data_IF_756947305033
#
_entry.id   IF_756947305033
#
_cell.length_a   1.000
_cell.length_b   1.000
_cell.length_c   1.000
_cell.angle_alpha   90.00
_cell.angle_beta   90.00
_cell.angle_gamma   90.00
#
_symmetry.space_group_name_H-M   'P 1'
#
loop_
_entity.id
_entity.type
_entity.pdbx_description
1 polymer ?
#
# COMPACT_ATOMS: atom_id res chain seq x y z
N UNK A 1 17.73 19.93 34.44
CA UNK A 1 17.65 19.08 33.77
C UNK A 1 18.90 18.88 32.79
N UNK A 2 19.54 17.51 32.71
CA UNK A 2 21.05 17.08 32.15
C UNK A 2 20.52 18.02 30.84
N UNK A 3 21.95 18.08 29.97
CA UNK A 3 21.90 18.66 29.05
C UNK A 3 21.14 17.44 27.71
N UNK A 4 21.18 16.20 27.68
CA UNK A 4 21.05 15.39 26.75
C UNK A 4 19.70 15.46 26.70
N UNK A 5 18.99 15.53 27.76
CA UNK A 5 17.64 15.42 27.58
C UNK A 5 16.61 17.04 27.22
N UNK A 6 17.81 18.33 27.23
CA UNK A 6 16.92 19.10 27.21
C UNK A 6 17.71 18.90 25.26
N UNK A 7 18.24 18.93 24.80
CA UNK A 7 18.32 18.12 23.40
C UNK A 7 17.82 17.67 22.85
N UNK A 8 17.02 16.16 23.73
CA UNK A 8 16.21 15.26 23.37
C UNK A 8 15.00 16.06 22.81
N UNK A 9 14.20 17.01 23.43
CA UNK A 9 13.09 17.60 23.78
C UNK A 9 12.64 18.59 22.86
N UNK A 10 13.78 18.98 22.57
CA UNK A 10 13.64 20.34 21.08
C UNK A 10 13.69 19.42 20.03
N UNK A 11 14.34 18.11 20.18
CA UNK A 11 14.59 17.57 18.42
C UNK A 11 13.12 17.29 18.37
N UNK A 12 12.17 16.84 19.76
CA UNK A 12 11.16 15.88 19.26
C UNK A 12 9.86 17.46 18.78
N UNK A 13 9.69 18.33 19.41
CA UNK A 13 9.34 19.22 19.25
C UNK A 13 9.47 19.74 17.82
N UNK A 14 10.61 19.96 17.28
CA UNK A 14 11.18 20.20 15.84
C UNK A 14 10.57 19.23 14.99
N UNK A 15 10.27 17.82 15.37
CA UNK A 15 9.96 16.57 14.82
C UNK A 15 8.33 17.06 14.52
N UNK A 16 7.60 16.90 15.82
CA UNK A 16 6.11 17.40 15.64
C UNK A 16 6.09 18.50 14.58
N UNK A 17 6.40 19.61 14.82
CA UNK A 17 6.56 20.99 14.15
C UNK A 17 6.75 20.30 12.32
N UNK A 18 7.84 20.32 12.17
CA UNK A 18 8.17 19.28 10.59
C UNK A 18 6.89 18.61 10.22
N UNK A 19 6.28 17.42 11.27
CA UNK A 19 5.11 16.50 10.76
C UNK A 19 3.99 17.33 9.93
N UNK A 20 4.01 18.24 11.12
CA UNK A 20 2.31 19.52 10.81
C UNK A 20 2.58 20.03 9.61
N UNK A 21 3.84 20.73 9.63
CA UNK A 21 4.39 21.44 8.62
C UNK A 21 3.67 20.42 6.97
N UNK A 22 4.56 19.45 6.92
CA UNK A 22 4.19 18.21 6.50
C UNK A 22 2.97 18.12 5.72
N UNK A 23 2.03 18.04 6.98
CA UNK A 23 0.23 17.60 6.72
C UNK A 23 -0.21 19.14 6.64
N UNK A 24 0.15 19.80 6.54
CA UNK A 24 -0.48 21.43 5.77
C UNK A 24 0.36 21.14 4.41
N UNK A 25 1.17 20.90 4.35
CA UNK A 25 1.41 21.05 2.52
C UNK A 25 0.56 19.78 1.67
N UNK A 26 -0.04 19.07 2.14
CA UNK A 26 -0.94 18.13 1.70
C UNK A 26 -0.66 16.92 2.34
N UNK A 27 -0.20 16.61 3.00
CA UNK A 27 0.16 15.24 3.48
C UNK A 27 -0.38 15.07 5.08
N UNK A 28 -1.71 15.18 4.75
CA UNK A 28 -3.11 14.98 6.03
C UNK A 28 -2.58 14.49 7.17
N UNK A 29 -2.85 13.11 6.46
CA UNK A 29 -2.84 11.96 7.05
C UNK A 29 -1.42 11.90 8.33
N UNK A 30 -0.35 12.70 7.68
CA UNK A 30 0.75 12.38 9.12
C UNK A 30 0.41 13.86 10.36
N UNK A 31 -0.71 14.10 10.12
CA UNK A 31 -1.15 14.69 11.69
C UNK A 31 -1.38 13.86 13.11
N UNK A 32 -1.42 12.93 12.98
CA UNK A 32 -1.88 12.08 14.31
C UNK A 32 -0.44 11.72 14.49
N UNK A 33 0.78 11.31 13.38
CA UNK A 33 1.92 11.28 14.01
C UNK A 33 2.99 12.16 14.87
N UNK A 34 1.98 13.61 14.56
CA UNK A 34 2.84 14.76 14.89
C UNK A 34 2.55 14.36 16.93
N UNK A 35 1.53 14.16 17.21
CA UNK A 35 0.85 13.83 18.26
C UNK A 35 2.02 13.29 19.13
N UNK A 36 2.75 12.13 18.71
CA UNK A 36 3.60 11.34 19.43
C UNK A 36 5.11 12.15 20.08
N UNK A 37 6.19 13.01 18.82
CA UNK A 37 6.90 13.55 19.77
C UNK A 37 6.12 14.40 20.53
N UNK A 38 5.66 15.05 20.30
CA UNK A 38 4.86 15.77 20.96
C UNK A 38 5.07 16.20 22.54
N UNK A 39 3.83 14.88 22.14
CA UNK A 39 3.57 14.03 24.21
C UNK A 39 4.99 13.62 24.54
N UNK A 40 6.18 13.28 23.59
CA UNK A 40 7.10 12.85 24.07
C UNK A 40 8.47 14.22 24.31
N UNK A 41 8.24 15.03 23.77
CA UNK A 41 8.74 16.34 24.33
C UNK A 41 8.28 16.78 25.72
N UNK A 42 7.05 17.35 25.41
CA UNK A 42 6.16 17.53 26.92
C UNK A 42 6.54 17.26 27.88
N UNK A 43 6.87 15.62 28.03
CA UNK A 43 6.77 14.78 29.09
C UNK A 43 8.37 14.69 29.40
N UNK A 44 9.09 14.55 27.93
CA UNK A 44 10.40 14.74 28.80
C UNK A 44 10.79 16.29 29.50
N UNK A 45 10.56 17.44 28.68
CA UNK A 45 10.55 19.14 30.07
C UNK A 45 9.69 18.56 31.01
N UNK A 46 8.81 17.56 31.08
CA UNK A 46 8.18 17.63 32.74
C UNK A 46 8.91 16.62 33.48
N UNK A 47 9.67 16.47 33.24
CA UNK A 47 10.79 15.58 33.71
C UNK A 47 10.90 14.07 34.06
N UNK A 48 9.82 13.34 33.35
CA UNK A 48 9.63 11.70 32.80
C UNK A 48 10.51 11.11 32.01
N UNK A 49 11.51 10.47 32.74
CA UNK A 49 12.23 9.25 32.09
C UNK A 49 11.62 8.49 30.59
N UNK A 50 10.39 8.20 31.61
CA UNK A 50 9.46 6.93 30.26
C UNK A 50 9.49 7.90 29.36
N UNK A 51 9.71 9.19 28.64
CA UNK A 51 8.60 9.97 27.69
C UNK A 51 10.26 9.47 26.20
N UNK A 52 11.37 9.45 27.12
CA UNK A 52 12.99 9.24 26.25
C UNK A 52 12.44 7.85 26.13
N UNK A 53 12.36 7.19 27.04
CA UNK A 53 12.68 5.43 26.13
C UNK A 53 11.46 5.56 25.81
N UNK A 54 9.87 6.11 26.00
CA UNK A 54 8.87 5.80 25.20
C UNK A 54 8.93 5.72 23.52
N UNK A 55 9.72 7.08 23.50
CA UNK A 55 10.13 7.77 22.18
C UNK A 55 10.94 6.76 21.13
N UNK A 56 11.90 6.35 21.86
CA UNK A 56 12.77 5.83 21.45
C UNK A 56 12.54 4.28 21.13
N UNK A 57 11.47 3.20 21.51
CA UNK A 57 11.24 2.72 21.61
C UNK A 57 9.95 2.72 20.42
N UNK A 58 9.00 3.97 19.94
CA UNK A 58 8.22 4.27 19.06
C UNK A 58 8.95 4.58 17.54
N UNK A 59 10.14 5.16 17.59
CA UNK A 59 10.97 5.07 16.75
C UNK A 59 11.72 3.41 16.01
N UNK A 60 11.92 3.13 17.00
CA UNK A 60 12.44 1.48 16.86
C UNK A 60 11.17 0.95 15.91
N UNK A 61 10.19 0.71 16.90
CA UNK A 61 9.12 0.10 15.66
C UNK A 61 8.82 0.62 14.62
N UNK A 62 8.82 1.81 14.11
CA UNK A 62 8.58 2.40 12.79
C UNK A 62 9.70 1.98 12.27
N UNK A 63 10.60 1.11 12.26
CA UNK A 63 11.83 0.71 11.78
C UNK A 63 11.39 -0.83 10.67
N UNK A 64 10.28 -1.47 11.55
CA UNK A 64 9.94 -2.81 11.25
C UNK A 64 9.24 -2.47 10.03
N UNK A 65 9.19 -1.58 9.05
CA UNK A 65 7.86 -1.71 7.90
C UNK A 65 9.17 -1.46 6.76
N UNK A 66 10.12 -0.55 6.76
CA UNK A 66 11.41 0.65 6.70
C UNK A 66 12.03 -1.16 6.23
N UNK A 67 12.59 -2.54 7.15
CA UNK A 67 13.28 -3.00 6.77
C UNK A 67 12.73 -3.97 6.29
N UNK A 68 11.32 -4.54 6.11
CA UNK A 68 11.05 -5.36 5.31
C UNK A 68 10.89 -4.83 3.65
N UNK A 69 11.28 -3.93 3.53
CA UNK A 69 11.00 -2.84 1.95
C UNK A 69 12.56 -3.03 1.66
N UNK A 70 13.33 -2.62 2.58
CA UNK A 70 14.72 -3.00 2.11
C UNK A 70 15.07 -4.36 2.10
N UNK A 71 14.38 -5.14 3.01
CA UNK A 71 15.23 -7.03 2.36
C UNK A 71 14.10 -7.27 1.47
N UNK A 72 13.15 -7.13 1.16
CA UNK A 72 12.84 -7.51 -0.42
C UNK A 72 13.23 -6.82 -1.63
N UNK A 73 13.86 -5.82 -1.61
CA UNK A 73 14.58 -5.07 -2.47
C UNK A 73 15.93 -5.62 -2.76
N UNK A 74 16.11 -6.07 -4.27
CA UNK A 74 17.59 -6.45 -4.22
C UNK A 74 18.65 -5.65 -4.26
N UNK A 75 18.60 -4.41 -3.97
CA UNK A 75 19.35 -3.35 -3.68
C UNK A 75 18.79 -2.36 -2.84
N UNK A 76 19.79 -1.74 -2.34
CA UNK A 76 19.39 -0.67 -1.56
C UNK A 76 19.58 1.24 -2.63
N UNK A 77 19.43 0.58 -4.03
CA UNK A 77 19.24 2.04 -4.60
C UNK A 77 17.97 1.59 -5.21
N UNK A 78 17.37 0.67 -4.93
CA UNK A 78 15.92 0.46 -5.43
C UNK A 78 14.76 0.40 -4.56
N UNK A 79 15.25 0.52 -3.19
CA UNK A 79 14.22 1.07 -2.18
C UNK A 79 13.23 1.98 -1.89
N UNK A 80 12.27 2.31 -1.85
CA UNK A 80 11.34 3.01 -1.79
C UNK A 80 11.94 4.76 -1.26
N UNK A 81 12.17 5.86 -2.16
CA UNK A 81 12.96 6.90 -1.19
C UNK A 81 12.73 7.41 0.18
N UNK A 82 13.67 7.85 0.41
CA UNK A 82 13.62 8.36 1.95
C UNK A 82 13.86 7.13 2.85
N UNK A 83 13.99 5.68 2.47
CA UNK A 83 14.04 4.86 3.08
C UNK A 83 15.33 4.74 3.99
N UNK A 84 16.65 5.21 3.22
CA UNK A 84 18.01 5.12 3.64
C UNK A 84 18.03 6.02 5.04
N UNK A 85 17.54 7.36 4.25
CA UNK A 85 17.06 8.50 5.41
C UNK A 85 16.17 8.53 6.20
N UNK A 86 15.43 7.53 6.45
CA UNK A 86 14.61 7.08 7.58
C UNK A 86 15.17 5.89 8.87
N UNK A 87 16.06 5.16 8.02
CA UNK A 87 17.23 4.41 8.83
C UNK A 87 18.50 5.12 9.67
N UNK A 88 18.78 6.15 8.92
CA UNK A 88 19.79 7.24 9.07
C UNK A 88 19.28 7.54 10.50
N UNK A 89 18.48 8.42 10.24
CA UNK A 89 17.65 9.41 10.92
C UNK A 89 16.85 8.99 12.67
N UNK A 90 16.47 7.28 12.74
CA UNK A 90 16.46 6.40 13.53
C UNK A 90 17.43 5.53 14.26
N UNK A 91 18.59 5.95 13.60
CA UNK A 91 20.32 5.26 14.19
C UNK A 91 20.71 7.02 14.66
N UNK A 92 20.11 7.41 14.37
CA UNK A 92 20.67 8.96 15.34
C UNK A 92 19.26 8.91 16.71
N UNK A 93 17.80 8.95 16.34
CA UNK A 93 16.97 9.54 17.51
C UNK A 93 17.07 8.17 18.28
N UNK A 94 17.23 6.99 18.37
CA UNK A 94 17.16 6.00 18.95
C UNK A 94 17.96 6.30 20.25
N UNK A 95 19.81 6.12 20.24
CA UNK A 95 20.20 6.47 20.92
C UNK A 95 19.94 7.80 22.16
N UNK A 96 19.83 8.90 21.00
CA UNK A 96 19.46 10.43 22.31
C UNK A 96 18.07 10.00 22.75
N UNK A 97 16.86 9.51 22.55
CA UNK A 97 15.82 9.45 23.09
C UNK A 97 16.03 8.30 24.65
N UNK A 98 16.76 7.42 24.28
CA UNK A 98 17.08 5.96 25.00
C UNK A 98 17.99 6.91 26.43
N UNK A 99 19.43 7.80 25.82
CA UNK A 99 19.77 8.53 26.78
C UNK A 99 19.49 9.42 27.69
N UNK A 100 18.52 9.93 27.14
CA UNK A 100 18.01 11.14 27.08
C UNK A 100 17.17 10.76 28.82
N UNK A 101 16.31 9.27 28.89
CA UNK A 101 15.36 8.80 29.31
C UNK A 101 16.51 8.18 31.04
N UNK A 102 17.70 7.96 30.34
CA UNK A 102 18.61 7.21 31.09
C UNK A 102 19.25 8.04 32.10
N UNK A 103 19.45 9.51 31.64
CA UNK A 103 19.83 10.94 32.17
C UNK A 103 19.18 11.09 33.13
N UNK A 104 17.62 11.48 32.69
CA UNK A 104 16.40 12.00 33.72
C UNK A 104 16.33 11.07 34.60
N UNK A 105 16.43 9.56 34.55
CA UNK A 105 16.21 8.38 35.86
C UNK A 105 17.55 8.64 36.64
N UNK A 106 18.51 8.72 36.29
CA UNK A 106 19.86 9.25 36.81
C UNK A 106 19.71 10.68 37.73
N UNK A 107 18.91 11.21 37.30
CA UNK A 107 18.49 13.06 37.95
C UNK A 107 17.66 12.56 38.90
N UNK A 108 17.24 11.63 39.57
CA UNK A 108 15.89 11.28 40.19
C UNK A 108 14.40 11.90 39.29
N UNK A 109 14.45 11.88 38.33
CA UNK A 109 12.91 12.03 37.77
C UNK A 109 11.88 11.08 38.15
N UNK A 110 10.86 11.64 37.95
CA UNK A 110 9.80 10.32 38.57
C UNK A 110 9.49 9.26 37.31
N UNK A 111 9.53 8.28 38.03
CA UNK A 111 9.35 7.44 37.08
C UNK A 111 7.59 7.17 36.93
N UNK A 112 7.37 7.47 35.79
CA UNK A 112 6.22 7.27 35.10
C UNK A 112 5.54 5.39 34.97
N UNK A 113 4.29 5.48 34.70
CA UNK A 113 3.98 4.17 34.01
C UNK A 113 4.57 3.76 32.77
N UNK A 114 5.52 3.08 32.71
CA UNK A 114 5.79 3.02 31.03
C UNK A 114 4.35 2.36 30.16
N UNK A 115 3.40 1.51 30.98
CA UNK A 115 2.41 0.95 30.00
C UNK A 115 1.72 2.06 29.26
N UNK A 116 1.42 3.41 29.00
CA UNK A 116 0.60 4.42 27.62
C UNK A 116 1.69 4.07 26.64
N UNK A 117 3.00 4.72 26.93
CA UNK A 117 3.79 4.21 25.93
C UNK A 117 3.90 3.11 25.32
N UNK A 118 4.01 1.50 25.83
CA UNK A 118 3.75 0.77 25.15
C UNK A 118 2.55 0.26 24.44
N UNK A 119 1.33 1.05 25.40
CA UNK A 119 -0.02 0.99 24.13
C UNK A 119 0.33 1.70 23.23
N UNK A 120 0.42 3.05 23.35
CA UNK A 120 1.02 4.41 21.77
C UNK A 120 1.66 3.47 21.13
N UNK A 121 3.09 2.54 21.19
CA UNK A 121 3.74 2.39 20.53
C UNK A 121 3.24 0.61 19.72
N UNK A 122 2.65 0.00 20.54
CA UNK A 122 1.58 -1.15 19.99
C UNK A 122 0.47 -0.82 19.25
N UNK A 123 -0.04 0.68 19.31
CA UNK A 123 -1.27 0.52 18.88
C UNK A 123 -0.61 1.27 17.43
N UNK A 124 0.30 2.60 17.62
CA UNK A 124 1.02 2.69 16.15
C UNK A 124 1.58 1.73 15.60
N UNK A 125 2.35 0.91 16.04
CA UNK A 125 3.54 0.20 15.45
C UNK A 125 2.76 -1.11 14.76
N UNK A 126 2.04 -1.89 15.46
CA UNK A 126 1.62 -3.22 15.12
C UNK A 126 0.36 -2.76 13.64
N UNK A 127 -0.50 -2.29 13.79
CA UNK A 127 -0.84 -1.87 12.04
C UNK A 127 -0.02 -1.73 10.87
N UNK A 128 1.18 -0.75 11.20
CA UNK A 128 2.13 -1.22 10.08
C UNK A 128 2.84 -2.75 9.66
N UNK A 129 2.57 -3.42 10.48
CA UNK A 129 3.30 -5.08 10.03
C UNK A 129 2.14 -5.15 9.51
N UNK A 130 0.84 -5.29 9.02
CA UNK A 130 0.04 -5.52 8.37
C UNK A 130 -0.91 -4.92 7.51
N UNK A 131 0.05 -3.35 7.25
CA UNK A 131 -0.28 -2.42 6.14
C UNK A 131 0.59 -2.07 5.67
N UNK A 132 0.44 -1.28 4.23
CA UNK A 132 1.57 -1.02 3.48
C UNK A 132 0.94 0.04 2.45
N UNK A 133 1.40 1.09 2.03
CA UNK A 133 1.54 2.05 1.04
C UNK A 133 1.34 1.46 -0.21
N UNK A 134 0.77 2.18 -1.22
CA UNK A 134 0.58 1.98 -2.39
C UNK A 134 0.25 3.06 -3.05
N UNK A 135 0.92 3.50 -4.30
CA UNK A 135 0.98 4.52 -5.45
C UNK A 135 0.24 4.37 -6.47
N UNK A 136 -0.51 4.62 -7.12
CA UNK A 136 -1.26 4.25 -8.09
C UNK A 136 -1.13 5.19 -9.28
N UNK A 137 -0.52 4.94 -10.31
CA UNK A 137 0.68 5.42 -11.22
C UNK A 137 -0.35 5.33 -12.53
N UNK A 138 -1.35 4.73 -12.85
CA UNK A 138 -1.80 4.91 -13.74
C UNK A 138 -3.74 4.98 -14.11
N UNK A 139 -4.11 4.88 -14.83
CA UNK A 139 -5.19 4.87 -15.33
C UNK A 139 -6.06 3.71 -15.01
N UNK A 140 -5.46 2.51 -14.83
CA UNK A 140 -6.19 1.23 -15.63
C UNK A 140 -7.22 0.59 -14.45
N UNK A 141 -7.36 1.43 -13.26
CA UNK A 141 -8.58 0.96 -12.34
C UNK A 141 -9.47 2.49 -11.88
N UNK A 142 -9.71 3.14 -13.30
CA UNK A 142 -10.58 4.00 -13.05
C UNK A 142 -12.06 3.89 -13.33
N UNK A 143 -13.42 4.43 -12.83
CA UNK A 143 -13.02 5.22 -11.49
C UNK A 143 -12.64 4.96 -10.67
N UNK A 144 -12.43 3.71 -9.95
CA UNK A 144 -12.40 3.14 -8.77
C UNK A 144 -10.89 3.52 -8.24
N UNK A 145 -10.05 3.49 -8.77
CA UNK A 145 -8.48 3.94 -8.28
C UNK A 145 -8.36 5.34 -9.43
N UNK A 146 -8.00 6.03 -9.04
CA UNK A 146 -7.48 7.02 -9.94
C UNK A 146 -5.97 7.53 -9.73
N UNK A 147 -5.55 7.99 -11.10
CA UNK A 147 -3.81 8.06 -11.12
C UNK A 147 -3.64 9.72 -10.10
N UNK A 148 -2.37 9.05 -8.79
CA UNK A 148 -2.25 9.88 -8.20
C UNK A 148 -2.57 9.67 -6.88
N UNK A 149 -3.62 8.55 -6.83
CA UNK A 149 -4.13 8.01 -5.45
C UNK A 149 -3.01 7.08 -4.78
N UNK A 150 -3.02 7.52 -3.34
CA UNK A 150 -2.18 6.55 -2.53
C UNK A 150 -3.23 5.56 -1.81
N UNK A 151 -3.18 4.25 -1.37
CA UNK A 151 -3.71 3.33 -0.86
C UNK A 151 -3.08 2.74 0.06
N UNK A 152 -3.72 2.31 1.06
CA UNK A 152 -3.56 1.29 2.09
C UNK A 152 -3.56 -0.13 2.02
N UNK A 153 -3.02 -0.71 1.52
CA UNK A 153 -3.12 -2.65 1.14
C UNK A 153 -2.56 -2.80 2.57
N UNK A 154 -3.96 -4.26 3.05
CA UNK A 154 -3.58 -4.85 4.16
C UNK A 154 -3.25 -6.24 3.65
N UNK A 155 -1.65 -6.88 3.93
CA UNK A 155 -1.22 -7.74 4.03
C UNK A 155 -1.93 -8.75 4.48
N UNK A 156 -2.07 -10.26 3.89
CA UNK A 156 -2.59 -11.09 5.00
C UNK A 156 -1.93 -12.27 4.89
N UNK A 157 -1.67 -13.12 5.35
CA UNK A 157 -0.96 -14.62 5.50
C UNK A 157 -2.17 -15.22 4.40
N UNK A 158 -2.00 -15.20 2.77
CA UNK A 158 -3.15 -15.66 1.53
C UNK A 158 -4.43 -15.35 2.63
N UNK A 159 -4.81 -14.14 1.61
CA UNK A 159 -6.32 -13.98 1.92
C UNK A 159 -7.23 -15.08 0.75
N UNK A 160 -8.39 -15.99 1.29
CA UNK A 160 -8.99 -16.55 0.15
C UNK A 160 -9.91 -15.30 -0.43
N UNK A 161 -9.46 -15.35 -2.06
CA UNK A 161 -9.88 -14.19 -2.82
C UNK A 161 -11.30 -14.21 -2.93
N UNK A 162 -12.11 -13.67 -3.22
CA UNK A 162 -13.38 -13.79 -4.12
C UNK A 162 -13.96 -12.75 -5.11
N UNK A 163 -14.51 -13.16 -6.32
CA UNK A 163 -14.90 -12.88 -6.95
C UNK A 163 -15.48 -11.37 -6.86
N UNK A 164 -14.99 -10.10 -7.58
CA UNK A 164 -14.71 -8.86 -7.28
C UNK A 164 -13.92 -8.65 -6.73
N UNK A 165 -12.97 -8.79 -5.25
CA UNK A 165 -11.82 -8.29 -4.74
C UNK A 165 -11.03 -7.71 -5.87
N UNK A 166 -10.53 -6.36 -5.19
CA UNK A 166 -9.33 -5.51 -5.48
C UNK A 166 -7.93 -6.15 -4.63
N UNK A 167 -7.51 -6.73 -5.51
CA UNK A 167 -6.31 -7.15 -5.46
C UNK A 167 -4.79 -6.75 -5.61
N UNK A 168 -3.60 -6.18 -4.94
CA UNK A 168 -2.30 -5.71 -5.23
C UNK A 168 -1.55 -6.88 -5.24
N UNK A 169 -0.49 -7.39 -6.40
CA UNK A 169 0.01 -8.81 -6.57
C UNK A 169 1.11 -8.42 -7.44
N UNK A 170 1.94 -9.12 -7.09
CA UNK A 170 3.87 -8.88 -8.23
C UNK A 170 3.40 -9.24 -9.48
N UNK A 171 3.46 -8.37 -10.14
CA UNK A 171 3.23 -8.33 -11.40
C UNK A 171 4.07 -9.95 -12.48
N UNK A 172 3.39 -10.57 -13.03
CA UNK A 172 4.25 -12.60 -13.16
C UNK A 172 5.63 -11.80 -14.46
N UNK A 173 5.35 -11.07 -15.22
CA UNK A 173 6.10 -11.06 -15.87
C UNK A 173 7.39 -10.44 -15.39
N UNK A 174 7.36 -9.12 -15.24
CA UNK A 174 8.09 -8.38 -14.60
C UNK A 174 8.32 -8.23 -13.06
N UNK A 175 8.67 -9.37 -11.95
CA UNK A 175 8.69 -9.15 -10.66
C UNK A 175 8.87 -8.11 -9.53
N UNK A 176 9.56 -7.13 -10.60
CA UNK A 176 9.85 -5.90 -9.75
C UNK A 176 8.78 -4.88 -9.86
N UNK A 177 8.12 -4.96 -10.33
CA UNK A 177 6.31 -4.25 -10.53
C UNK A 177 5.22 -4.81 -9.58
N UNK A 178 4.57 -4.08 -9.11
CA UNK A 178 3.32 -4.76 -8.40
C UNK A 178 2.44 -3.47 -9.08
N UNK A 179 1.07 -4.41 -9.46
CA UNK A 179 0.29 -4.10 -10.45
C UNK A 179 -1.06 -4.29 -9.23
N UNK A 180 -2.33 -3.53 -9.88
CA UNK A 180 -3.34 -3.52 -8.67
C UNK A 180 -4.44 -3.96 -9.76
N UNK A 181 -5.65 -5.02 -9.50
CA UNK A 181 -6.65 -5.69 -10.27
C UNK A 181 -8.12 -5.91 -9.96
N UNK A 182 -8.67 -5.98 -10.49
CA UNK A 182 -9.85 -6.99 -9.61
C UNK A 182 -9.75 -8.38 -10.15
N UNK A 183 -10.45 -9.09 -8.87
CA UNK A 183 -10.85 -10.69 -9.49
C UNK A 183 -11.96 -10.77 -10.25
N UNK A 184 -11.76 -11.29 -11.56
CA UNK A 184 -13.00 -11.65 -12.30
C UNK A 184 -13.65 -12.88 -12.38
N UNK A 185 -12.33 -14.36 -12.30
CA UNK A 185 -12.74 -15.29 -12.16
C UNK A 185 -11.61 -15.50 -10.65
N UNK A 186 -12.34 -16.96 -10.46
CA UNK A 186 -11.83 -17.55 -9.46
C UNK A 186 -11.62 -19.22 -9.78
N UNK A 187 -10.60 -20.20 -9.41
CA UNK A 187 -10.10 -21.14 -9.12
C UNK A 187 -11.57 -22.11 -9.96
N UNK A 188 -11.66 -22.62 -11.36
CA UNK A 188 -12.60 -22.93 -11.71
C UNK A 188 -13.84 -22.08 -12.62
N UNK A 189 -13.94 -21.34 -12.54
CA UNK A 189 -14.45 -20.03 -13.19
C UNK A 189 -14.08 -20.32 -14.76
N UNK A 190 -15.13 -19.62 -15.81
CA UNK A 190 -15.32 -19.72 -17.08
C UNK A 190 -15.86 -18.65 -17.50
N UNK A 191 -14.55 -18.10 -17.73
CA UNK A 191 -14.66 -16.62 -18.59
C UNK A 191 -14.36 -16.59 -20.11
N UNK A 192 -15.76 -15.80 -20.65
CA UNK A 192 -15.65 -15.26 -21.97
C UNK A 192 -16.32 -13.48 -21.80
N UNK A 193 -15.29 -12.82 -22.73
CA UNK A 193 -16.08 -11.54 -22.79
C UNK A 193 -16.44 -11.12 -24.05
N UNK A 194 -17.34 -10.83 -24.37
CA UNK A 194 -18.34 -10.58 -26.10
C UNK A 194 -19.13 -8.99 -26.03
N UNK A 195 -18.29 -8.44 -26.98
CA UNK A 195 -19.07 -7.21 -26.72
C UNK A 195 -19.07 -6.47 -25.90
N UNK A 196 -17.54 -6.48 -25.22
CA UNK A 196 -17.34 -5.63 -23.77
C UNK A 196 -18.24 -5.99 -22.49
N UNK A 197 -18.88 -7.23 -22.91
CA UNK A 197 -19.49 -7.71 -21.44
C UNK A 197 -18.89 -9.14 -21.36
N UNK A 198 -18.77 -9.19 -19.85
CA UNK A 198 -17.94 -10.44 -19.52
C UNK A 198 -19.23 -11.33 -19.15
N UNK A 199 -18.69 -12.11 -19.57
CA UNK A 199 -19.69 -13.75 -18.99
C UNK A 199 -18.57 -14.34 -17.93
N UNK A 200 -19.48 -15.08 -16.83
CA UNK A 200 -19.05 -15.78 -15.93
C UNK A 200 -19.58 -17.24 -16.09
N UNK A 201 -19.51 -19.02 -15.96
CA UNK A 201 -20.30 -19.88 -16.19
C UNK A 201 -20.93 -19.79 -16.71
N UNK A 202 -21.41 -19.22 -17.97
CA UNK A 202 -22.44 -19.08 -19.16
C UNK A 202 -23.12 -17.86 -18.77
N UNK A 203 -23.02 -16.98 -17.72
CA UNK A 203 -24.00 -15.73 -17.40
C UNK A 203 -23.10 -14.27 -17.55
N UNK A 204 -24.11 -13.04 -17.97
CA UNK A 204 -23.28 -12.05 -18.12
C UNK A 204 -23.28 -11.53 -16.66
N UNK A 205 -22.05 -11.27 -15.92
CA UNK A 205 -21.74 -10.39 -14.60
C UNK A 205 -22.23 -8.62 -14.61
N UNK A 206 -22.83 -8.49 -13.50
CA UNK A 206 -22.98 -6.85 -13.08
C UNK A 206 -21.64 -6.32 -12.49
N UNK A 207 -21.14 -5.43 -13.46
CA UNK A 207 -19.65 -4.98 -13.30
C UNK A 207 -19.85 -3.20 -13.07
N UNK A 208 -20.82 -2.30 -12.12
CA UNK A 208 -20.79 -1.01 -11.74
C UNK A 208 -19.76 -0.39 -11.95
N UNK A 209 -18.72 -1.03 -11.90
CA UNK A 209 -17.67 -0.35 -11.37
C UNK A 209 -16.61 -0.55 -12.70
N UNK A 210 -16.87 -1.44 -14.31
CA UNK A 210 -16.41 -1.37 -15.37
C UNK A 210 -16.58 0.16 -15.75
N UNK A 211 -15.50 0.16 -16.68
CA UNK A 211 -15.46 1.67 -17.78
C UNK A 211 -14.65 1.22 -18.61
N UNK A 212 -16.29 1.70 -19.68
CA UNK A 212 -15.21 1.56 -21.00
C UNK A 212 -15.54 3.33 -21.62
N UNK A 213 -14.16 3.54 -21.81
CA UNK A 213 -13.69 5.26 -22.47
C UNK A 213 -13.61 5.37 -23.92
N UNK A 214 -14.15 3.89 -24.83
CA UNK A 214 -13.99 4.39 -26.14
C UNK A 214 -15.27 3.35 -26.81
N UNK A 215 -15.98 3.80 -28.18
CA UNK A 215 -17.07 3.50 -28.12
C UNK A 215 -16.77 2.37 -29.07
N UNK A 216 -15.57 2.16 -29.37
CA UNK A 216 -15.62 1.14 -30.57
C UNK A 216 -15.24 -0.14 -29.65
N UNK A 217 -15.67 -1.22 -30.73
CA UNK A 217 -15.40 -2.80 -30.14
C UNK A 217 -14.11 -3.31 -30.84
N UNK A 218 -13.09 -3.73 -29.97
CA UNK A 218 -11.87 -4.05 -30.14
C UNK A 218 -11.99 -5.63 -30.39
N UNK A 219 -11.51 -5.72 -31.69
CA UNK A 219 -11.85 -7.69 -31.88
C UNK A 219 -10.90 -8.45 -31.06
N UNK A 220 -9.79 -8.45 -30.19
CA UNK A 220 -9.33 -9.30 -29.14
C UNK A 220 -9.84 -8.52 -27.70
N UNK A 221 -9.42 -7.42 -27.00
CA UNK A 221 -9.98 -6.94 -26.14
C UNK A 221 -11.45 -6.96 -25.74
N UNK A 222 -12.36 -7.03 -26.47
CA UNK A 222 -13.50 -6.95 -26.35
C UNK A 222 -14.12 -8.34 -26.25
N UNK A 223 -13.59 -9.20 -27.22
CA UNK A 223 -14.12 -10.28 -27.40
C UNK A 223 -13.39 -11.41 -27.14
N UNK A 224 -12.90 -12.10 -26.17
CA UNK A 224 -12.25 -12.37 -24.97
C UNK A 224 -12.71 -14.02 -24.84
N UNK A 225 -12.06 -15.12 -24.86
CA UNK A 225 -10.67 -15.34 -25.57
C UNK A 225 -11.39 -15.87 -27.24
N UNK A 226 -10.47 -14.87 -27.95
CA UNK A 226 -10.63 -14.53 -29.62
C UNK A 226 -8.92 -14.91 -30.16
N UNK A 227 -8.87 -15.15 -31.28
CA UNK A 227 -7.38 -15.00 -32.15
C UNK A 227 -6.94 -13.57 -31.72
N UNK A 228 -5.64 -13.41 -31.03
CA UNK A 228 -5.27 -12.27 -30.85
C UNK A 228 -4.71 -11.38 -31.99
N UNK A 229 -5.03 -10.22 -32.22
CA UNK A 229 -4.25 -9.40 -33.34
C UNK A 229 -2.90 -8.01 -32.74
N UNK A 230 -2.64 -8.68 -31.28
CA UNK A 230 -1.88 -8.02 -30.53
C UNK A 230 -0.77 -9.44 -30.05
N UNK A 231 0.69 -8.84 -29.99
CA UNK A 231 1.56 -9.43 -29.39
C UNK A 231 1.09 -9.98 -27.99
N UNK A 232 1.13 -11.08 -27.46
CA UNK A 232 0.96 -11.50 -26.07
C UNK A 232 2.09 -12.32 -25.18
N UNK A 233 2.25 -11.94 -23.96
CA UNK A 233 2.91 -12.58 -23.27
C UNK A 233 3.09 -13.44 -22.91
N UNK A 234 4.17 -14.72 -23.39
CA UNK A 234 4.05 -16.37 -23.46
C UNK A 234 3.01 -17.02 -22.16
N UNK A 235 2.95 -16.40 -21.10
CA UNK A 235 1.89 -17.20 -20.11
C UNK A 235 0.09 -17.14 -20.80
N UNK A 236 0.10 -16.20 -21.26
CA UNK A 236 -1.09 -15.58 -21.79
C UNK A 236 -1.40 -16.52 -23.07
N UNK A 237 -0.23 -16.81 -23.56
CA UNK A 237 -0.58 -17.98 -25.12
C UNK A 237 -0.48 -18.95 -24.37
N UNK A 238 0.18 -19.68 -23.55
CA UNK A 238 -0.34 -20.38 -22.67
C UNK A 238 -1.24 -20.86 -22.45
N UNK A 239 -2.09 -19.86 -21.84
CA UNK A 239 -3.52 -20.05 -21.13
C UNK A 239 -4.49 -19.93 -22.28
N UNK A 240 -4.45 -19.37 -23.32
CA UNK A 240 -5.16 -19.65 -24.63
C UNK A 240 -4.94 -20.98 -25.32
N UNK A 241 -3.72 -21.61 -25.20
CA UNK A 241 -3.51 -22.97 -25.87
C UNK A 241 -4.21 -23.89 -24.86
N UNK A 242 -4.43 -23.87 -23.67
CA UNK A 242 -4.05 -24.85 -22.55
C UNK A 242 -5.35 -25.11 -21.70
N UNK A 243 -6.09 -23.76 -21.50
CA UNK A 243 -7.27 -23.41 -20.64
C UNK A 243 -8.03 -22.58 -21.18
N UNK A 244 -8.71 -22.62 -22.55
CA UNK A 244 -9.84 -22.73 -23.25
C UNK A 244 -10.67 -24.27 -23.67
N UNK A 245 -11.63 -23.82 -23.03
CA UNK A 245 -12.67 -24.89 -23.44
C UNK A 245 -14.18 -24.66 -23.92
N UNK A 246 -14.53 -24.75 -24.59
CA UNK A 246 -15.92 -24.06 -25.46
C UNK A 246 -15.65 -22.84 -25.45
N UNK A 247 -15.20 -22.19 -26.37
CA UNK A 247 -14.86 -20.94 -26.20
C UNK A 247 -14.85 -19.83 -24.79
N UNK A 248 -14.59 -20.51 -23.99
CA UNK A 248 -13.87 -19.65 -22.57
C UNK A 248 -12.70 -20.22 -21.75
N UNK A 249 -12.25 -19.16 -21.39
CA UNK A 249 -11.18 -19.45 -20.02
C UNK A 249 -11.43 -20.29 -19.20
N UNK A 250 -11.08 -21.51 -19.05
CA UNK A 250 -11.04 -21.79 -17.44
C UNK A 250 -9.83 -21.47 -16.49
N UNK A 251 -10.43 -20.67 -15.37
CA UNK A 251 -9.16 -20.55 -14.47
C UNK A 251 -9.18 -21.90 -13.50
N UNK A 252 -7.44 -22.11 -13.59
CA UNK A 252 -7.01 -23.32 -13.10
C UNK A 252 -6.81 -23.31 -11.50
N UNK A 253 -6.33 -24.49 -10.89
CA UNK A 253 -6.57 -24.53 -9.05
C UNK A 253 -5.28 -23.67 -9.22
N UNK A 254 -5.57 -22.52 -7.73
CA UNK A 254 -4.61 -21.73 -7.13
C UNK A 254 -4.05 -20.27 -7.91
N UNK A 255 -4.58 -20.57 -9.23
CA UNK A 255 -4.78 -19.07 -10.23
C UNK A 255 -5.73 -18.17 -10.27
N UNK A 256 -5.96 -17.16 -10.28
CA UNK A 256 -6.85 -16.22 -10.85
C UNK A 256 -6.52 -15.45 -12.17
N UNK A 257 -8.19 -15.06 -12.77
CA UNK A 257 -8.17 -14.23 -13.56
C UNK A 257 -8.57 -12.64 -13.54
N UNK A 258 -7.96 -11.88 -13.64
CA UNK A 258 -8.06 -10.30 -13.10
C UNK A 258 -8.53 -9.41 -14.09
N UNK A 259 -9.10 -8.43 -14.26
CA UNK A 259 -9.26 -7.58 -15.38
C UNK A 259 -9.54 -5.65 -14.78
N UNK A 260 -8.62 -4.80 -15.29
CA UNK A 260 -8.77 -3.63 -14.93
C UNK A 260 -9.94 -2.60 -15.16
N UNK A 261 -10.49 -2.47 -14.11
CA UNK A 261 -11.64 -1.47 -13.90
C UNK A 261 -11.91 -0.50 -14.82
N UNK A 262 -10.91 0.39 -15.65
CA UNK A 262 -10.61 0.62 -16.57
C UNK A 262 -10.79 0.03 -17.96
N UNK A 263 -11.51 -0.96 -18.55
CA UNK A 263 -11.50 -1.81 -19.56
C UNK A 263 -10.54 -1.76 -20.73
N UNK A 264 -10.71 -0.36 -21.44
CA UNK A 264 -9.59 0.04 -22.40
C UNK A 264 -8.56 0.19 -22.54
N UNK A 265 -8.32 1.12 -21.12
CA UNK A 265 -6.42 1.17 -21.05
C UNK A 265 -5.90 -0.41 -19.81
N UNK A 266 -6.18 -0.76 -19.50
CA UNK A 266 -5.90 -2.22 -19.10
C UNK A 266 -4.58 -3.42 -19.48
N UNK A 267 -3.88 -3.23 -19.36
CA UNK A 267 -2.71 -4.14 -19.37
C UNK A 267 -3.71 -5.04 -18.15
N UNK A 268 -3.74 -6.70 -18.74
CA UNK A 268 -4.27 -7.56 -17.54
C UNK A 268 -4.66 -8.61 -18.02
N UNK A 269 -5.41 -9.95 -17.37
CA UNK A 269 -5.18 -11.16 -17.72
C UNK A 269 -5.24 -11.52 -19.22
N UNK A 270 -5.64 -10.34 -19.74
CA UNK A 270 -6.22 -10.85 -21.40
C UNK A 270 -4.88 -11.00 -21.89
N UNK A 271 -4.18 -10.25 -21.87
CA UNK A 271 -2.66 -9.68 -22.66
C UNK A 271 -1.16 -10.78 -21.57
N UNK A 272 -1.42 -11.10 -20.48
CA UNK A 272 -0.59 -12.20 -19.78
C UNK A 272 -0.79 -12.94 -18.83
N UNK A 273 -1.80 -13.76 -19.15
CA UNK A 273 -2.66 -14.68 -18.43
C UNK A 273 -3.01 -14.45 -17.13
N UNK A 274 -3.15 -15.61 -16.24
CA UNK A 274 -3.37 -15.51 -14.68
C UNK A 274 -2.23 -14.98 -13.79
N UNK A 275 -2.50 -14.87 -12.89
CA UNK A 275 -1.76 -14.91 -11.68
C UNK A 275 -1.79 -15.55 -10.60
N UNK A 276 -1.34 -16.40 -10.08
CA UNK A 276 -1.02 -17.31 -8.51
C UNK A 276 -1.27 -16.61 -7.43
N UNK A 277 -1.27 -17.44 -6.39
CA UNK A 277 -1.90 -17.10 -4.81
C UNK A 277 -0.69 -16.53 -4.36
N UNK A 278 0.74 -17.29 -5.13
CA UNK A 278 1.73 -16.48 -4.24
C UNK A 278 2.49 -15.42 -4.84
N UNK A 279 1.60 -14.86 -6.00
CA UNK A 279 2.07 -13.40 -6.35
C UNK A 279 1.27 -12.48 -5.27
N UNK A 280 0.34 -13.01 -4.91
CA UNK A 280 -0.52 -12.18 -3.80
C UNK A 280 0.49 -10.96 -2.93
N UNK A 281 0.16 -9.84 -3.15
CA UNK A 281 0.66 -8.64 -1.32
C UNK A 281 -0.60 -8.33 -0.60
N UNK A 282 -1.98 -8.21 -1.07
CA UNK A 282 -2.52 -8.27 -0.03
C UNK A 282 -3.74 -7.23 -1.06
N UNK A 283 -4.67 -6.63 -0.12
CA UNK A 283 -6.24 -5.97 -1.19
C UNK A 283 -6.16 -4.38 -0.29
N UNK A 284 -6.10 -3.94 -1.47
CA UNK A 284 -6.38 -2.19 -1.05
C UNK A 284 -7.39 -2.03 0.00
N UNK A 285 -7.64 -1.06 0.83
CA UNK A 285 -9.03 -0.79 2.05
C UNK A 285 -9.25 0.60 1.94
N UNK A 286 -8.36 1.39 1.99
CA UNK A 286 -8.52 2.30 1.85
C UNK A 286 -7.16 3.84 1.19
N UNK A 287 -8.36 4.78 0.44
CA UNK A 287 -7.42 5.91 0.01
C UNK A 287 -7.18 6.53 1.10
N UNK A 288 -5.57 6.98 1.49
CA UNK A 288 -5.40 7.67 2.52
C UNK A 288 -5.16 8.92 1.95
N UNK A 289 -5.09 9.29 0.63
CA UNK A 289 -4.07 10.56 0.29
C UNK A 289 -4.41 10.50 -1.49
N UNK A 290 -5.18 11.41 -2.04
CA UNK A 290 -5.02 11.18 -3.55
C UNK A 290 -5.16 13.23 -4.01
N UNK A 291 -3.69 13.03 -5.04
CA UNK A 291 -3.50 14.31 -5.58
C UNK A 291 -3.71 14.30 -7.35
N UNK A 292 -4.02 15.59 -7.29
CA UNK A 292 -4.57 15.26 -8.81
C UNK A 292 -2.73 15.60 -9.38
N UNK A 293 -2.21 15.17 -11.02
CA UNK A 293 -1.04 15.14 -11.03
C UNK A 293 -0.48 16.07 -12.62
N UNK A 294 -1.84 16.41 -12.96
CA UNK A 294 -1.91 17.70 -14.43
C UNK A 294 -2.33 18.75 -13.70
N UNK A 295 -1.01 19.75 -14.07
CA UNK A 295 -1.24 21.55 -13.92
C UNK A 295 -1.29 22.06 -12.05
N UNK A 296 -0.52 21.21 -11.48
CA UNK A 296 0.11 21.55 -10.03
C UNK A 296 -0.52 20.37 -8.91
N UNK A 297 -0.01 20.55 -8.13
CA UNK A 297 -0.30 19.71 -6.72
C UNK A 297 -1.63 20.35 -6.32
N UNK A 298 -3.02 19.26 -6.55
CA UNK A 298 -4.22 19.86 -6.22
C UNK A 298 -5.25 18.29 -5.51
N UNK A 299 -5.32 18.35 -4.55
CA UNK A 299 -5.76 17.45 -3.53
C UNK A 299 -7.27 17.11 -3.97
N UNK A 300 -7.55 16.31 -3.73
CA UNK A 300 -9.09 15.70 -4.34
C UNK A 300 -9.79 15.20 -3.00
N UNK A 301 -10.03 16.07 -2.15
CA UNK A 301 -10.49 16.20 -0.82
C UNK A 301 -11.71 15.06 -0.49
N UNK A 302 -12.91 14.84 -1.73
CA UNK A 302 -13.69 13.87 -1.90
C UNK A 302 -13.27 12.82 -1.52
N UNK A 303 -12.17 12.43 -2.04
CA UNK A 303 -11.47 10.99 -1.70
C UNK A 303 -10.54 10.34 -0.61
N UNK A 304 -10.21 11.59 0.01
CA UNK A 304 -9.92 11.17 1.11
C UNK A 304 -10.57 10.48 2.52
N UNK A 305 -9.48 9.10 2.63
CA UNK A 305 -10.24 8.41 3.83
C UNK A 305 -11.47 7.45 3.23
N UNK A 306 -11.47 7.21 1.62
CA UNK A 306 -12.36 6.67 1.05
C UNK A 306 -12.32 5.02 1.27
N UNK A 307 -13.47 3.96 1.69
CA UNK A 307 -13.34 3.12 1.56
C UNK A 307 -13.20 2.27 0.72
N UNK A 308 -12.40 0.81 0.37
CA UNK A 308 -12.59 -0.17 -1.14
C UNK A 308 -12.97 -1.17 -0.86
#
# INVERSE_FOLDING_TARGET
>A
MPKIARTAYIVAFLIAGSTVVAALAGQIFLLPFALVPLIAGIGIMRKRAWSGWGFALYTFAQLLPVSRVLLRSSSLRTGPPGAIEAVALAALLIPLFFFAGRSLARAGARSGRAWPWIAVSAITGLPVLFVQAFFIPTAAMEDTLLTGDRVLVQHFPQPKLVRGDLIVFTYPIDRRQTFVKRVIGVPGDRIRIANKIVYRNGAAIDEPYAVHKTDYVDAYRDNFPSEPDVRLYAPAEEMLKRHVSSGEVVVPEGKYFVLGDNRDLSLDSRYWGFIGSGDLIGKPRLIYDSEEQSGGRRVRWGRLFKLL
#
